data_IF_913736182880
#
_entry.id   IF_913736182880
#
_cell.length_a   1.000
_cell.length_b   1.000
_cell.length_c   1.000
_cell.angle_alpha   90.00
_cell.angle_beta   90.00
_cell.angle_gamma   90.00
#
_symmetry.space_group_name_H-M   'P 1'
#
loop_
_entity.id
_entity.type
_entity.pdbx_description
1 polymer ?
#
# COMPACT_ATOMS: atom_id res chain seq x y z
N UNK A 1 -2.24 -39.93 14.24
CA UNK A 1 -1.69 -38.45 14.41
C UNK A 1 -1.24 -37.76 12.97
N UNK A 2 -1.76 -37.15 12.28
CA UNK A 2 -0.92 -36.59 11.02
C UNK A 2 -1.58 -34.74 11.53
N UNK A 3 -0.08 -35.14 11.57
CA UNK A 3 -0.26 -32.89 12.57
C UNK A 3 -0.11 -32.64 10.32
N UNK A 4 -0.75 -32.24 10.21
CA UNK A 4 -0.66 -31.58 8.52
C UNK A 4 0.19 -30.49 8.79
N UNK A 5 1.60 -30.55 8.41
CA UNK A 5 2.52 -28.88 8.14
C UNK A 5 1.65 -27.78 7.35
N UNK A 6 0.62 -27.19 8.50
CA UNK A 6 0.36 -25.98 7.71
C UNK A 6 1.55 -25.64 6.70
N UNK A 7 1.23 -25.05 5.24
CA UNK A 7 2.23 -24.42 4.63
C UNK A 7 2.20 -22.94 5.16
N UNK A 8 3.96 -22.55 5.01
CA UNK A 8 4.24 -20.99 5.38
C UNK A 8 2.95 -20.03 4.80
N UNK A 9 2.80 -20.11 3.29
CA UNK A 9 1.79 -19.51 2.59
C UNK A 9 0.01 -19.70 3.27
N UNK A 10 -0.15 -20.63 3.55
CA UNK A 10 -1.22 -21.25 4.16
C UNK A 10 -1.22 -20.24 6.01
N UNK A 11 -0.63 -20.37 6.45
CA UNK A 11 -0.07 -19.75 8.11
C UNK A 11 -0.30 -18.27 8.03
N UNK A 12 0.28 -17.90 6.69
CA UNK A 12 0.59 -16.10 6.95
C UNK A 12 -0.84 -15.94 6.15
N UNK A 13 -1.34 -16.13 5.35
CA UNK A 13 -2.74 -16.04 4.58
C UNK A 13 -4.29 -16.14 6.09
N UNK A 14 -4.21 -17.01 6.90
CA UNK A 14 -5.06 -17.33 7.40
C UNK A 14 -4.93 -16.21 8.95
N UNK A 15 -3.33 -16.34 8.92
CA UNK A 15 -3.30 -14.77 9.93
C UNK A 15 -3.83 -13.57 9.85
N UNK A 16 -3.45 -13.03 7.99
CA UNK A 16 -4.01 -11.63 7.47
C UNK A 16 -5.64 -11.98 7.47
N UNK A 17 -6.02 -12.86 7.22
CA UNK A 17 -7.80 -13.41 6.79
C UNK A 17 -8.17 -13.06 8.19
N UNK A 18 -7.96 -13.28 9.35
CA UNK A 18 -8.50 -13.44 10.73
C UNK A 18 -8.17 -12.10 11.59
N UNK A 19 -7.10 -11.45 11.32
CA UNK A 19 -6.95 -10.23 12.03
C UNK A 19 -7.83 -9.47 11.69
N UNK A 20 -8.40 -8.47 12.64
CA UNK A 20 -9.64 -7.33 12.84
C UNK A 20 -8.65 -5.81 13.21
N UNK A 21 -9.22 -5.05 12.88
CA UNK A 21 -8.66 -3.79 13.52
C UNK A 21 -8.34 -3.73 15.05
N UNK A 22 -9.20 -4.31 16.06
CA UNK A 22 -9.38 -4.24 17.41
C UNK A 22 -8.29 -4.96 17.78
N UNK A 23 -7.71 -6.22 17.15
CA UNK A 23 -6.60 -7.31 17.34
C UNK A 23 -5.49 -5.94 17.28
N UNK A 24 -5.27 -4.78 16.57
CA UNK A 24 -3.94 -4.16 16.79
C UNK A 24 -3.87 -3.21 17.87
N UNK A 25 -2.19 -3.41 19.06
CA UNK A 25 -2.07 -2.93 19.66
C UNK A 25 -1.81 -1.04 19.30
N UNK A 26 -2.24 -0.55 20.35
CA UNK A 26 -1.89 0.90 19.93
C UNK A 26 -0.95 1.46 19.49
N UNK A 27 0.35 0.59 19.77
CA UNK A 27 1.20 1.08 19.35
C UNK A 27 1.95 0.98 18.14
N UNK A 28 1.36 -0.42 17.56
CA UNK A 28 1.33 -0.38 16.11
C UNK A 28 0.62 0.55 15.32
N UNK A 29 -0.71 0.82 15.90
CA UNK A 29 -1.70 1.95 15.13
C UNK A 29 -1.21 3.30 15.15
N UNK A 30 -0.21 3.80 16.09
CA UNK A 30 0.42 4.88 16.47
C UNK A 30 1.61 5.09 15.46
N UNK A 31 2.39 3.99 15.37
CA UNK A 31 3.18 3.50 14.69
C UNK A 31 2.81 3.98 13.14
N UNK A 32 1.78 3.24 12.54
CA UNK A 32 1.41 3.13 11.16
C UNK A 32 1.18 4.58 10.84
N UNK A 33 0.40 5.05 11.78
CA UNK A 33 -0.45 6.25 11.04
C UNK A 33 0.96 7.66 10.65
N UNK A 34 1.98 7.08 11.85
CA UNK A 34 3.56 8.05 11.14
C UNK A 34 4.48 7.59 10.01
N UNK A 35 3.69 6.44 9.27
CA UNK A 35 4.88 6.02 8.45
C UNK A 35 3.46 6.54 7.17
N UNK A 36 2.38 5.93 7.10
CA UNK A 36 1.27 6.80 6.34
C UNK A 36 2.23 8.08 5.71
N UNK A 37 1.92 9.16 7.03
CA UNK A 37 2.42 10.41 6.73
C UNK A 37 3.77 10.70 5.97
N UNK A 38 4.63 9.43 6.95
CA UNK A 38 6.13 9.72 5.66
C UNK A 38 6.13 9.27 4.22
N UNK A 39 4.94 8.32 4.30
CA UNK A 39 5.02 7.91 2.80
C UNK A 39 3.99 9.00 1.81
N UNK A 40 3.26 9.23 2.09
CA UNK A 40 2.85 11.03 1.77
C UNK A 40 3.49 11.72 1.46
N UNK A 41 4.23 12.78 2.58
CA UNK A 41 5.47 13.14 2.44
C UNK A 41 6.17 13.34 1.16
N UNK A 42 6.81 11.81 1.17
CA UNK A 42 7.91 11.55 0.28
C UNK A 42 7.37 11.18 -0.95
N UNK A 43 6.03 10.47 -1.01
CA UNK A 43 5.86 10.92 -2.71
C UNK A 43 5.53 12.08 -2.84
N UNK A 44 4.96 12.90 -2.26
CA UNK A 44 4.53 14.32 -2.90
C UNK A 44 6.16 15.02 -3.02
N UNK A 45 7.30 14.70 -2.21
CA UNK A 45 8.39 15.85 -2.30
C UNK A 45 9.02 14.79 -3.55
N UNK A 46 9.10 13.86 -3.38
CA UNK A 46 9.50 12.91 -4.99
C UNK A 46 8.69 12.84 -6.04
N UNK A 47 7.95 13.14 -6.18
CA UNK A 47 6.95 13.37 -7.40
C UNK A 47 7.32 14.48 -8.39
N UNK A 48 8.10 15.43 -8.38
CA UNK A 48 9.11 16.31 -9.22
C UNK A 48 10.44 15.49 -9.78
N UNK A 49 10.59 14.58 -9.47
CA UNK A 49 12.02 13.78 -10.39
C UNK A 49 11.67 13.34 -11.58
N UNK A 50 12.76 13.63 -12.37
CA UNK A 50 12.22 13.64 -13.82
C UNK A 50 11.65 12.02 -14.30
N UNK A 51 12.48 10.62 -13.43
CA UNK A 51 11.72 9.58 -13.85
C UNK A 51 10.20 9.52 -13.38
N UNK A 52 9.61 10.29 -12.18
CA UNK A 52 8.45 10.28 -11.34
C UNK A 52 7.67 10.43 -12.59
N UNK A 53 7.83 11.59 -13.44
CA UNK A 53 7.03 12.16 -14.51
C UNK A 53 7.01 11.68 -15.59
N UNK A 54 8.27 10.78 -16.19
CA UNK A 54 7.72 9.76 -17.13
C UNK A 54 6.61 8.21 -16.75
N UNK A 55 7.08 8.03 -15.50
CA UNK A 55 6.24 7.24 -15.09
C UNK A 55 4.53 7.76 -14.92
N UNK A 56 4.17 8.65 -14.68
CA UNK A 56 2.87 9.43 -14.27
C UNK A 56 2.80 9.31 -15.89
N UNK A 57 3.19 10.21 -16.74
CA UNK A 57 3.13 10.18 -18.08
C UNK A 57 2.54 8.42 -18.59
N UNK A 58 3.33 7.05 -18.50
CA UNK A 58 2.92 5.85 -18.70
C UNK A 58 1.64 5.60 -18.35
N UNK A 59 1.58 6.04 -16.92
CA UNK A 59 0.17 5.33 -16.26
C UNK A 59 -0.84 5.91 -16.70
N UNK A 60 -0.79 7.40 -17.46
CA UNK A 60 -1.66 8.42 -17.72
C UNK A 60 -2.33 7.61 -19.41
N UNK A 61 -1.60 7.28 -19.76
CA UNK A 61 -1.29 6.85 -21.17
C UNK A 61 -1.90 5.41 -21.23
N UNK A 62 -1.80 4.38 -20.42
CA UNK A 62 -2.08 3.47 -20.39
C UNK A 62 -3.52 3.24 -20.25
N UNK A 63 -3.97 4.21 -19.88
CA UNK A 63 -5.74 4.13 -19.26
C UNK A 63 -5.97 3.47 -18.42
N UNK A 64 -7.58 2.85 -18.13
CA UNK A 64 -7.98 2.34 -17.09
C UNK A 64 -8.90 2.94 -16.56
N UNK A 65 -9.57 2.43 -15.30
CA UNK A 65 -11.28 2.29 -14.71
C UNK A 65 -10.05 3.94 -13.52
N UNK A 66 -10.91 4.92 -13.45
CA UNK A 66 -10.30 5.84 -12.89
C UNK A 66 -10.58 5.94 -11.14
N UNK A 67 -10.24 4.10 -10.96
CA UNK A 67 -10.80 3.66 -9.46
C UNK A 67 -9.53 4.29 -7.85
N UNK A 68 -8.12 5.32 -8.76
CA UNK A 68 -7.33 6.09 -7.93
C UNK A 68 -6.78 6.90 -8.27
N UNK A 69 -6.37 7.79 -7.26
CA UNK A 69 -5.66 9.06 -7.43
C UNK A 69 -4.01 8.74 -7.98
N UNK A 70 -3.74 9.22 -8.58
CA UNK A 70 -2.27 9.42 -8.69
C UNK A 70 -1.59 10.35 -7.68
N UNK A 71 -0.64 10.44 -6.50
CA UNK A 71 -0.65 11.14 -5.54
C UNK A 71 0.49 12.54 -6.21
N UNK A 72 -0.44 13.77 -6.01
CA UNK A 72 0.51 14.89 -6.32
C UNK A 72 0.32 15.17 -7.95
N UNK A 73 -0.48 14.04 -8.66
CA UNK A 73 -0.95 14.67 -10.34
C UNK A 73 -2.65 14.81 -10.23
N UNK A 74 -2.97 15.51 -11.05
CA UNK A 74 -3.99 15.51 -11.22
C UNK A 74 -5.02 14.86 -12.44
N UNK A 75 -5.07 13.83 -11.97
CA UNK A 75 -5.57 12.42 -12.94
C UNK A 75 -5.49 11.58 -11.31
N UNK A 76 -6.52 10.28 -12.06
CA UNK A 76 -6.88 9.20 -11.25
C UNK A 76 -6.48 8.58 -12.79
N UNK A 77 -6.08 7.06 -12.15
CA UNK A 77 -5.90 5.91 -13.42
C UNK A 77 -6.47 4.37 -12.84
#
# INVERSE_FOLDING_TARGET
MEESLVSVTKAVAEFIYKTEYEDLPKSVIDKVKLCILDFIGNAIGGSKEPEVKILASLVKSHGGKEESTVISYNFKA
#
